data_IF_662234101075
#
_entry.id   IF_662234101075
#
_cell.length_a   1.000
_cell.length_b   1.000
_cell.length_c   1.000
_cell.angle_alpha   90.00
_cell.angle_beta   90.00
_cell.angle_gamma   90.00
#
_symmetry.space_group_name_H-M   'P 1'
#
loop_
_entity.id
_entity.type
_entity.pdbx_description
1 polymer ?
#
# COMPACT_ATOMS: atom_id res chain seq x y z
N UNK A 1 4.29 6.03 45.31
CA UNK A 1 5.29 6.75 44.88
C UNK A 1 5.29 5.71 43.10
N UNK A 2 4.64 4.36 43.21
CA UNK A 2 4.79 4.03 41.67
C UNK A 2 3.65 4.57 40.60
N UNK A 3 2.57 5.31 40.75
CA UNK A 3 1.53 5.71 40.39
C UNK A 3 2.11 6.77 39.47
N UNK A 4 2.84 8.06 40.44
CA UNK A 4 3.64 8.94 40.13
C UNK A 4 4.79 9.11 39.23
N UNK A 5 5.57 7.86 39.26
CA UNK A 5 6.25 7.34 38.28
C UNK A 5 5.86 7.12 37.33
N UNK A 6 4.58 6.61 37.16
CA UNK A 6 3.90 5.75 35.74
C UNK A 6 3.31 7.00 34.92
N UNK A 7 2.93 7.51 35.41
CA UNK A 7 2.26 9.27 35.15
C UNK A 7 3.07 10.36 34.55
N UNK A 8 4.51 10.12 34.88
CA UNK A 8 5.60 10.88 35.01
C UNK A 8 6.27 10.53 33.68
N UNK A 9 6.12 9.03 33.10
CA UNK A 9 6.91 8.04 32.30
C UNK A 9 6.11 8.65 30.88
N UNK A 10 4.63 8.55 31.41
CA UNK A 10 3.40 8.34 30.06
C UNK A 10 3.79 9.99 29.55
N UNK A 11 3.82 11.14 30.54
CA UNK A 11 3.78 12.23 29.91
C UNK A 11 5.09 12.48 29.37
N UNK A 12 6.19 11.93 29.89
CA UNK A 12 7.67 11.87 29.05
C UNK A 12 7.64 11.71 27.65
N UNK A 13 6.55 10.20 28.25
CA UNK A 13 6.62 9.57 26.55
C UNK A 13 5.75 10.74 25.35
N UNK A 14 4.90 11.04 25.97
CA UNK A 14 3.63 11.70 24.96
C UNK A 14 4.63 13.48 24.57
N UNK A 15 5.16 13.77 25.68
CA UNK A 15 6.15 15.31 25.47
C UNK A 15 7.35 14.60 24.34
N UNK A 16 7.67 14.03 24.41
CA UNK A 16 9.11 13.17 23.71
C UNK A 16 8.32 12.88 21.81
N UNK A 17 7.04 12.24 22.06
CA UNK A 17 6.65 12.28 20.83
C UNK A 17 5.81 13.48 20.05
N UNK A 18 5.05 14.79 20.84
CA UNK A 18 5.06 15.93 20.21
C UNK A 18 6.40 16.48 19.92
N UNK A 19 7.64 16.89 20.52
CA UNK A 19 8.48 17.10 20.30
C UNK A 19 9.13 16.20 19.09
N UNK A 20 9.04 15.15 18.83
CA UNK A 20 9.43 14.02 17.03
C UNK A 20 8.94 14.85 16.56
N UNK A 21 7.22 14.97 16.67
CA UNK A 21 6.24 15.71 15.77
C UNK A 21 6.81 17.19 15.01
N UNK A 22 6.84 17.67 16.22
CA UNK A 22 7.09 18.89 15.35
C UNK A 22 8.83 19.51 15.05
N UNK A 23 9.61 17.98 15.17
CA UNK A 23 11.03 18.22 14.47
C UNK A 23 10.90 17.46 13.03
N UNK A 24 9.81 16.26 12.77
CA UNK A 24 9.06 15.68 11.51
C UNK A 24 8.21 17.22 10.84
N UNK A 25 8.09 18.04 11.74
CA UNK A 25 7.25 18.81 10.95
C UNK A 25 8.02 20.42 10.21
N UNK A 26 9.16 20.02 10.75
CA UNK A 26 10.01 21.48 10.35
C UNK A 26 11.30 21.13 9.58
N UNK A 27 11.80 19.76 9.60
CA UNK A 27 13.03 19.45 9.28
C UNK A 27 12.36 18.99 7.69
N UNK A 28 13.03 19.68 6.63
CA UNK A 28 13.29 19.41 4.88
C UNK A 28 14.16 18.32 5.25
N UNK A 29 14.81 17.89 5.56
CA UNK A 29 16.11 17.29 5.99
C UNK A 29 15.85 16.20 6.24
N UNK A 30 16.36 14.75 4.83
CA UNK A 30 15.68 13.63 5.13
C UNK A 30 16.68 12.78 5.67
N UNK A 31 17.47 13.24 6.34
CA UNK A 31 18.85 12.94 7.25
C UNK A 31 18.66 12.29 8.74
N UNK A 32 17.49 13.48 9.31
CA UNK A 32 17.30 12.89 10.56
C UNK A 32 15.95 11.66 10.64
N UNK A 33 15.45 12.10 9.86
CA UNK A 33 14.15 10.70 9.31
C UNK A 33 14.86 9.58 8.93
N UNK A 34 15.83 9.88 8.25
CA UNK A 34 16.47 7.72 8.51
C UNK A 34 17.16 7.20 9.11
N UNK A 35 17.58 7.74 10.23
CA UNK A 35 18.48 7.34 11.22
C UNK A 35 17.41 6.71 12.23
N UNK A 36 16.80 7.47 13.17
CA UNK A 36 16.02 7.32 13.82
C UNK A 36 14.67 6.17 13.88
N UNK A 37 14.06 6.70 13.11
CA UNK A 37 12.54 6.59 12.62
C UNK A 37 12.48 5.55 11.58
N UNK A 38 13.35 5.62 10.41
CA UNK A 38 13.74 4.34 9.17
C UNK A 38 14.23 3.46 9.93
N UNK A 39 15.62 3.59 11.32
CA UNK A 39 15.98 2.09 11.46
C UNK A 39 15.23 0.93 12.43
N UNK A 40 14.14 2.03 13.26
CA UNK A 40 13.40 0.81 13.76
C UNK A 40 12.14 0.82 12.87
N UNK A 41 11.73 1.50 12.10
CA UNK A 41 10.46 1.32 10.99
C UNK A 41 10.85 0.29 10.41
N UNK A 42 12.50 -0.01 9.80
CA UNK A 42 12.84 -0.98 8.41
C UNK A 42 13.18 -2.09 9.94
N UNK A 43 13.38 -1.86 10.63
CA UNK A 43 13.68 -3.24 11.48
C UNK A 43 12.40 -4.18 11.77
N UNK A 44 11.04 -3.35 12.15
CA UNK A 44 9.68 -3.76 11.95
C UNK A 44 9.25 -3.95 10.83
N UNK A 45 9.83 -3.00 9.70
CA UNK A 45 9.02 -3.45 8.02
C UNK A 45 7.82 -2.40 8.15
N UNK A 46 7.69 -1.46 9.41
CA UNK A 46 6.36 -0.43 9.48
C UNK A 46 6.55 0.95 9.29
N UNK A 47 7.36 1.00 7.99
CA UNK A 47 7.15 2.12 6.79
C UNK A 47 6.34 3.17 7.06
N UNK A 48 5.06 2.74 7.18
CA UNK A 48 3.65 2.78 6.86
C UNK A 48 2.89 3.00 7.98
N UNK A 49 3.46 2.30 9.01
CA UNK A 49 2.56 1.88 10.38
C UNK A 49 3.46 2.00 11.45
N UNK A 50 3.74 3.20 11.43
CA UNK A 50 4.52 3.71 12.62
C UNK A 50 3.90 3.54 13.79
N UNK A 51 2.28 3.65 14.41
CA UNK A 51 0.91 3.37 15.07
C UNK A 51 1.64 2.10 16.09
N UNK A 52 1.89 0.69 15.38
CA UNK A 52 2.13 -0.76 15.50
C UNK A 52 3.44 -0.57 16.02
N UNK A 53 4.99 0.81 15.79
CA UNK A 53 5.87 0.38 16.47
C UNK A 53 6.27 1.40 17.64
N UNK A 54 5.11 1.79 17.52
CA UNK A 54 5.16 2.75 19.09
C UNK A 54 4.31 2.10 20.24
N UNK A 55 3.25 1.09 19.79
CA UNK A 55 2.72 0.35 20.68
C UNK A 55 3.47 -0.58 21.47
N UNK A 56 4.69 -0.82 20.69
CA UNK A 56 5.86 -1.83 21.36
C UNK A 56 6.08 -1.31 22.71
N UNK A 57 6.85 -0.42 22.50
CA UNK A 57 7.34 0.06 23.80
C UNK A 57 6.45 0.21 25.01
N UNK A 58 5.10 0.44 24.79
CA UNK A 58 3.90 0.80 25.22
C UNK A 58 3.51 -1.13 26.07
N UNK A 59 3.58 -1.72 25.14
CA UNK A 59 3.33 -3.29 25.98
C UNK A 59 4.61 -3.63 26.59
N UNK A 60 5.92 -3.10 26.25
CA UNK A 60 7.02 -3.85 27.05
C UNK A 60 6.85 -2.99 28.49
N UNK A 61 6.53 -2.15 28.61
CA UNK A 61 5.69 -1.31 30.02
C UNK A 61 4.82 -2.06 30.84
N UNK A 62 3.97 -2.54 30.13
CA UNK A 62 3.23 -3.60 30.28
C UNK A 62 3.80 -5.05 30.97
N UNK A 63 4.89 -5.56 30.81
CA UNK A 63 5.43 -7.00 31.19
C UNK A 63 6.02 -7.09 32.44
N UNK A 64 6.37 -5.47 32.98
CA UNK A 64 6.64 -5.21 34.36
C UNK A 64 5.23 -5.02 35.00
N UNK A 65 4.31 -5.42 34.73
CA UNK A 65 2.96 -5.33 35.92
C UNK A 65 2.36 -6.89 36.04
N UNK A 66 1.66 -6.90 37.10
CA UNK A 66 1.13 -8.86 37.37
C UNK A 66 -0.40 -8.39 36.51
N UNK A 67 -0.52 -9.14 35.44
CA UNK A 67 -1.92 -9.24 35.15
C UNK A 67 -2.52 -10.33 36.08
N UNK A 68 -3.89 -10.38 35.95
CA UNK A 68 -4.77 -11.46 36.23
C UNK A 68 -4.02 -12.81 34.97
N UNK A 69 -4.73 -13.52 35.31
CA UNK A 69 -4.83 -14.98 34.63
C UNK A 69 -5.70 -14.54 33.23
N UNK A 70 -6.35 -13.99 33.12
CA UNK A 70 -7.14 -13.89 31.96
C UNK A 70 -7.01 -12.75 31.04
N UNK A 71 -6.23 -11.73 31.55
CA UNK A 71 -5.93 -10.51 31.05
C UNK A 71 -4.42 -11.58 30.19
N UNK A 72 -3.51 -11.61 31.03
CA UNK A 72 -2.63 -12.61 30.77
C UNK A 72 -2.66 -13.67 28.98
N UNK A 73 -4.12 -14.70 29.29
CA UNK A 73 -3.92 -14.69 28.06
C UNK A 73 -4.46 -14.23 27.16
N UNK A 74 -5.38 -13.11 27.18
CA UNK A 74 -5.55 -11.84 26.04
C UNK A 74 -4.79 -11.30 25.74
N UNK A 75 -3.23 -10.84 26.46
CA UNK A 75 -2.47 -10.17 26.21
C UNK A 75 -1.57 -11.02 25.24
N UNK A 76 -1.46 -12.38 25.30
CA UNK A 76 -0.38 -13.24 24.50
C UNK A 76 -1.00 -13.68 23.47
N UNK A 77 -2.59 -13.75 23.26
CA UNK A 77 -2.92 -13.89 21.92
C UNK A 77 -3.27 -13.15 20.96
N UNK A 78 -3.23 -11.54 22.04
CA UNK A 78 -3.32 -10.45 21.03
C UNK A 78 -1.86 -10.28 20.04
N UNK A 79 -0.30 -10.36 21.12
CA UNK A 79 0.85 -10.61 20.85
C UNK A 79 1.15 -11.89 19.58
N UNK A 80 0.70 -12.65 19.96
CA UNK A 80 0.79 -14.10 18.67
C UNK A 80 0.78 -13.40 17.07
N UNK A 81 -0.71 -12.69 17.52
CA UNK A 81 -1.82 -11.98 16.12
C UNK A 81 -0.84 -11.30 15.55
N UNK A 82 -0.32 -10.39 15.99
CA UNK A 82 0.35 -9.33 16.31
C UNK A 82 1.87 -9.78 15.60
N UNK A 83 2.42 -10.45 16.17
CA UNK A 83 3.60 -11.41 15.84
C UNK A 83 3.12 -12.01 14.38
N UNK A 84 1.87 -12.43 14.26
CA UNK A 84 1.75 -13.62 13.04
C UNK A 84 1.64 -12.14 11.63
N UNK A 85 1.18 -10.96 11.84
CA UNK A 85 0.55 -10.35 11.42
C UNK A 85 2.25 -9.53 11.08
N UNK A 86 3.06 -9.08 11.60
CA UNK A 86 4.44 -8.63 11.70
C UNK A 86 5.54 -9.52 10.72
N UNK A 87 5.22 -10.92 10.63
CA UNK A 87 6.27 -11.77 10.03
C UNK A 87 5.34 -12.16 8.79
N UNK A 88 3.91 -12.31 8.37
CA UNK A 88 3.38 -12.40 7.36
C UNK A 88 2.98 -11.16 6.45
N UNK A 89 2.16 -10.21 7.60
CA UNK A 89 2.12 -8.57 6.86
C UNK A 89 3.60 -7.98 6.76
N UNK A 90 4.84 -8.33 6.78
CA UNK A 90 5.95 -7.35 6.20
C UNK A 90 5.88 -6.92 4.53
N UNK A 91 4.59 -7.02 4.10
CA UNK A 91 4.17 -6.47 2.45
C UNK A 91 2.40 -6.02 2.54
N UNK A 92 2.01 -5.73 2.87
CA UNK A 92 0.60 -5.50 2.78
C UNK A 92 0.16 -4.46 4.10
N UNK A 93 0.11 -3.44 4.10
CA UNK A 93 -0.67 -2.02 5.04
C UNK A 93 -2.08 -2.57 5.46
N UNK A 94 -2.82 -3.25 4.87
CA UNK A 94 -4.15 -3.24 4.78
C UNK A 94 -4.31 -4.21 6.28
N UNK A 95 -3.18 -5.41 6.51
CA UNK A 95 -3.44 -6.39 8.00
C UNK A 95 -2.46 -5.07 9.39
N UNK A 96 -2.14 -4.24 8.72
CA UNK A 96 -1.78 -3.66 10.22
C UNK A 96 -3.56 -2.44 10.31
N UNK A 97 -3.50 -2.31 9.75
CA UNK A 97 -5.28 -1.80 9.90
C UNK A 97 -6.17 -3.00 10.89
N UNK A 98 -6.43 -3.67 10.31
CA UNK A 98 -7.26 -4.85 10.77
C UNK A 98 -6.67 -5.04 12.44
N UNK A 99 -5.66 -4.70 13.01
CA UNK A 99 -4.82 -4.84 14.31
C UNK A 99 -5.46 -3.85 15.35
N UNK A 100 -5.91 -2.74 14.09
CA UNK A 100 -5.71 -1.20 14.86
C UNK A 100 -6.96 -0.84 15.77
N UNK A 101 -8.20 -1.92 15.76
CA UNK A 101 -9.19 -2.01 16.64
C UNK A 101 -8.69 -2.56 17.79
N UNK A 102 -8.10 -3.59 18.15
CA UNK A 102 -7.12 -3.97 18.87
C UNK A 102 -6.45 -3.21 19.78
N UNK A 103 -5.81 -2.43 18.81
CA UNK A 103 -4.70 -2.10 19.84
C UNK A 103 -5.20 -0.58 20.39
N UNK A 104 -6.84 -0.08 20.00
CA UNK A 104 -7.11 0.60 20.36
C UNK A 104 -7.94 0.45 21.44
N UNK A 105 -8.71 -0.45 21.40
CA UNK A 105 -9.40 -1.61 22.79
C UNK A 105 -8.58 -1.51 23.66
N UNK A 106 -7.17 -2.19 23.64
CA UNK A 106 -6.24 -2.41 24.88
C UNK A 106 -5.32 -1.41 25.68
N UNK A 107 -5.54 -0.11 24.13
CA UNK A 107 -5.24 1.05 25.19
C UNK A 107 -5.71 1.65 25.83
N UNK A 108 -7.10 1.97 25.69
CA UNK A 108 -8.70 2.23 26.48
C UNK A 108 -8.40 1.37 27.71
N UNK A 109 -8.58 0.02 27.56
CA UNK A 109 -8.94 -1.01 29.02
C UNK A 109 -7.87 -0.18 29.96
N UNK A 110 -6.11 -0.61 29.04
CA UNK A 110 -5.28 -0.22 30.30
C UNK A 110 -5.31 1.11 30.76
N UNK A 111 -5.93 2.39 30.05
CA UNK A 111 -5.81 3.94 30.31
C UNK A 111 -6.81 3.63 31.81
N UNK A 112 -7.82 2.95 31.57
CA UNK A 112 -9.34 2.95 32.32
C UNK A 112 -8.90 2.46 33.80
N UNK A 113 -8.49 0.79 33.91
CA UNK A 113 -7.81 0.57 35.20
C UNK A 113 -7.03 1.61 35.72
N UNK A 114 -5.93 1.92 35.36
CA UNK A 114 -5.25 2.60 36.16
C UNK A 114 -4.65 4.18 36.15
N UNK A 115 -5.42 4.63 35.39
CA UNK A 115 -5.59 6.13 35.78
C UNK A 115 -6.71 6.40 36.84
N UNK A 116 -6.18 7.40 37.86
CA UNK A 116 -7.68 7.92 39.10
C UNK A 116 -8.61 8.22 38.12
N UNK A 117 -10.20 7.68 38.40
CA UNK A 117 -11.19 7.96 37.71
C UNK A 117 -11.90 9.52 37.48
N UNK A 118 -10.98 10.16 37.65
CA UNK A 118 -11.06 11.43 36.41
C UNK A 118 -11.79 11.09 35.49
N UNK A 119 -13.08 11.16 34.72
CA UNK A 119 -13.19 11.06 33.46
C UNK A 119 -12.80 12.37 32.31
N UNK A 120 -12.16 13.46 33.00
CA UNK A 120 -11.67 14.02 32.04
C UNK A 120 -10.03 13.68 31.44
N UNK A 121 -8.90 13.07 32.42
CA UNK A 121 -7.91 12.31 32.42
C UNK A 121 -8.41 11.41 31.87
N UNK A 122 -8.82 10.16 31.32
CA UNK A 122 -9.38 9.32 30.25
C UNK A 122 -9.90 9.72 29.15
N UNK A 123 -10.27 10.91 28.96
CA UNK A 123 -10.67 12.09 27.85
C UNK A 123 -9.18 12.08 27.22
N UNK A 124 -8.65 12.74 27.94
CA UNK A 124 -7.33 13.77 27.11
C UNK A 124 -6.53 12.27 27.25
N UNK A 125 -5.82 11.01 27.97
CA UNK A 125 -5.12 10.91 27.41
C UNK A 125 -5.73 9.63 26.56
N UNK A 126 -6.81 9.52 26.04
CA UNK A 126 -7.08 8.45 25.43
C UNK A 126 -7.58 9.32 23.89
N UNK A 127 -8.18 10.24 23.87
CA UNK A 127 -8.65 10.95 22.73
C UNK A 127 -7.51 11.78 21.79
N UNK A 128 -6.49 12.29 22.89
CA UNK A 128 -5.35 12.73 22.41
C UNK A 128 -4.85 11.79 21.09
N UNK A 129 -4.01 10.65 21.68
CA UNK A 129 -3.57 9.59 20.98
C UNK A 129 -4.49 9.49 19.24
N UNK A 130 -5.93 9.27 20.05
CA UNK A 130 -6.60 8.51 18.72
C UNK A 130 -6.74 9.88 17.61
N UNK A 131 -6.75 11.19 18.19
CA UNK A 131 -6.73 12.24 17.26
C UNK A 131 -5.53 12.95 16.62
N UNK A 132 -4.23 12.65 17.15
CA UNK A 132 -2.92 12.33 16.81
C UNK A 132 -3.04 11.29 15.65
N UNK A 133 -3.29 10.08 16.10
CA UNK A 133 -3.20 9.14 14.88
C UNK A 133 -4.03 9.46 13.35
N UNK A 134 -5.59 10.09 13.84
CA UNK A 134 -6.00 10.85 12.54
C UNK A 134 -5.52 11.62 12.06
N UNK A 135 -4.93 12.70 12.71
CA UNK A 135 -4.24 13.71 11.79
C UNK A 135 -3.31 13.23 11.16
N UNK A 136 -2.22 12.63 11.93
CA UNK A 136 -0.90 11.86 11.50
C UNK A 136 -1.24 10.29 10.10
N UNK A 137 -3.04 9.73 10.07
CA UNK A 137 -3.13 9.40 8.68
C UNK A 137 -3.58 10.39 7.62
N UNK A 138 -4.19 11.45 8.15
CA UNK A 138 -4.57 12.23 7.31
C UNK A 138 -3.35 13.03 6.58
N UNK A 139 -2.11 12.98 6.99
CA UNK A 139 -1.17 13.99 6.76
C UNK A 139 0.00 13.02 6.01
N UNK A 140 0.52 11.78 6.18
CA UNK A 140 0.95 10.62 5.53
C UNK A 140 0.44 10.40 4.19
N UNK A 141 -1.01 10.16 4.34
CA UNK A 141 -1.65 10.21 3.01
C UNK A 141 -1.51 11.67 2.24
N UNK A 142 -0.26 11.33 1.45
CA UNK A 142 0.04 12.96 0.95
C UNK A 142 -1.03 13.41 0.19
N UNK A 143 -1.01 14.87 0.23
CA UNK A 143 -2.65 14.95 -0.25
C UNK A 143 -2.49 15.04 -1.99
N UNK A 144 -1.20 15.13 -2.50
CA UNK A 144 -1.40 15.12 -4.01
C UNK A 144 -1.41 13.06 -4.43
N UNK A 145 -0.95 12.96 -3.74
CA UNK A 145 -1.02 10.87 -3.89
C UNK A 145 -2.67 10.62 -3.93
N UNK A 146 -2.63 11.30 -2.56
CA UNK A 146 -3.99 10.90 -2.15
C UNK A 146 -5.51 11.33 -3.00
N UNK A 147 -5.33 12.93 -3.24
CA UNK A 147 -6.24 13.59 -4.27
C UNK A 147 -6.49 12.88 -5.46
N UNK A 148 -4.92 12.44 -6.03
CA UNK A 148 -4.46 11.73 -7.28
C UNK A 148 -5.48 10.99 -7.56
N UNK A 149 -5.14 9.74 -5.93
CA UNK A 149 -5.89 7.91 -5.95
C UNK A 149 -7.45 7.99 -5.86
N UNK A 150 -7.99 9.59 -4.97
CA UNK A 150 -9.26 9.94 -4.80
C UNK A 150 -9.87 10.13 -5.73
N UNK A 151 -9.79 11.69 -6.76
CA UNK A 151 -10.44 11.53 -7.88
C UNK A 151 -9.82 10.76 -8.42
N UNK A 152 -8.94 9.62 -8.92
CA UNK A 152 -9.37 8.55 -9.66
C UNK A 152 -10.08 7.51 -9.15
N UNK A 153 -10.31 7.22 -7.83
CA UNK A 153 -11.06 6.26 -7.13
C UNK A 153 -12.93 6.46 -7.29
N UNK A 154 -12.99 7.81 -7.59
CA UNK A 154 -14.33 8.75 -7.26
C UNK A 154 -14.96 8.43 -8.76
N UNK A 155 -13.51 8.89 -9.97
CA UNK A 155 -13.97 8.85 -11.37
C UNK A 155 -13.88 7.38 -11.70
N UNK A 156 -13.64 6.55 -10.72
CA UNK A 156 -13.76 4.93 -11.40
C UNK A 156 -15.33 4.33 -10.45
N UNK A 157 -15.26 4.78 -9.42
CA UNK A 157 -16.46 4.76 -8.88
C UNK A 157 -17.71 5.22 -9.52
N UNK A 158 -17.90 6.54 -10.46
CA UNK A 158 -18.63 6.98 -11.14
C UNK A 158 -18.95 5.91 -12.21
N UNK A 159 -17.78 5.21 -12.60
CA UNK A 159 -17.79 3.88 -14.17
C UNK A 159 -18.45 3.25 -13.38
N UNK A 160 -17.95 2.47 -12.39
CA UNK A 160 -17.90 1.50 -12.45
C UNK A 160 -19.07 0.84 -11.24
N UNK A 161 -19.78 1.41 -10.27
CA UNK A 161 -20.89 1.26 -9.76
C UNK A 161 -22.90 0.97 -10.98
N UNK A 162 -22.35 0.61 -12.03
CA UNK A 162 -23.82 0.04 -12.80
C UNK A 162 -23.39 -0.93 -13.18
N UNK A 163 -22.00 -1.30 -13.76
CA UNK A 163 -21.78 -2.53 -14.38
C UNK A 163 -21.00 -3.53 -13.74
N UNK A 164 -21.54 -4.85 -13.40
CA UNK A 164 -20.86 -5.52 -12.90
C UNK A 164 -19.21 -6.29 -12.87
N UNK A 165 -18.46 -5.54 -11.69
CA UNK A 165 -17.33 -5.78 -12.37
C UNK A 165 -16.52 -6.70 -12.59
N UNK A 166 -17.02 -7.57 -13.36
CA UNK A 166 -16.43 -8.97 -13.77
C UNK A 166 -16.55 -8.85 -15.43
N UNK A 167 -15.64 -8.21 -15.95
CA UNK A 167 -15.27 -8.42 -17.91
C UNK A 167 -15.17 -9.46 -18.27
N UNK A 168 -16.46 -10.77 -17.74
CA UNK A 168 -16.49 -12.07 -17.76
C UNK A 168 -15.90 -12.34 -19.15
N UNK A 169 -15.92 -11.88 -20.51
CA UNK A 169 -15.70 -11.73 -22.10
C UNK A 169 -14.32 -11.79 -22.07
N UNK A 170 -13.47 -10.64 -21.66
CA UNK A 170 -12.19 -10.86 -22.02
C UNK A 170 -11.22 -11.85 -21.02
N UNK A 171 -11.59 -12.24 -19.87
CA UNK A 171 -11.20 -13.35 -19.03
C UNK A 171 -11.34 -14.70 -19.87
N UNK A 172 -12.66 -14.90 -20.36
CA UNK A 172 -12.71 -16.41 -20.99
C UNK A 172 -12.19 -16.23 -22.14
N UNK A 173 -11.71 -15.27 -23.25
CA UNK A 173 -10.65 -14.89 -24.29
C UNK A 173 -9.43 -14.99 -23.82
N UNK A 174 -8.74 -14.96 -22.74
CA UNK A 174 -7.30 -14.97 -22.38
C UNK A 174 -7.55 -16.39 -22.01
N UNK A 175 -8.51 -17.32 -21.69
CA UNK A 175 -7.93 -18.65 -21.35
C UNK A 175 -8.41 -19.76 -22.47
N UNK A 176 -8.24 -18.83 -23.86
CA UNK A 176 -8.12 -19.53 -24.94
C UNK A 176 -7.06 -19.71 -25.55
N UNK A 177 -6.33 -19.97 -26.58
CA UNK A 177 -5.76 -20.34 -27.54
C UNK A 177 -5.79 -18.99 -28.76
N UNK A 178 -4.95 -18.19 -28.58
CA UNK A 178 -3.48 -18.01 -28.49
C UNK A 178 -2.93 -17.52 -27.07
N UNK A 179 -3.70 -17.11 -26.72
CA UNK A 179 -3.44 -16.25 -25.36
C UNK A 179 -2.97 -16.94 -24.32
N UNK A 180 -3.42 -18.18 -23.94
CA UNK A 180 -3.59 -19.22 -22.65
C UNK A 180 -2.16 -19.43 -22.21
N UNK A 181 -1.16 -19.82 -23.16
CA UNK A 181 0.19 -19.99 -23.36
C UNK A 181 1.16 -18.89 -23.22
N UNK A 182 1.01 -17.68 -22.96
CA UNK A 182 1.77 -16.64 -23.18
C UNK A 182 1.89 -15.87 -22.08
N UNK A 183 3.22 -15.31 -22.03
CA UNK A 183 3.34 -13.90 -20.88
C UNK A 183 2.58 -12.26 -20.66
N UNK A 184 2.03 -11.86 -19.97
CA UNK A 184 1.30 -10.71 -20.02
C UNK A 184 2.32 -9.91 -18.73
N UNK A 185 2.38 -8.53 -19.65
CA UNK A 185 2.61 -7.24 -18.69
C UNK A 185 0.80 -7.18 -18.23
N UNK A 186 1.00 -6.79 -16.91
CA UNK A 186 -0.54 -6.75 -16.24
C UNK A 186 -0.29 -5.08 -15.53
N UNK A 187 -1.24 -4.72 -16.11
CA UNK A 187 -1.42 -3.00 -14.56
C UNK A 187 -2.08 -3.13 -14.11
N UNK A 188 -2.01 -3.54 -12.61
CA UNK A 188 -2.86 -3.52 -11.86
C UNK A 188 -4.56 -4.29 -11.82
N UNK A 189 -4.08 -5.19 -12.48
CA UNK A 189 -5.33 -5.98 -12.34
C UNK A 189 -5.58 -7.42 -11.75
N UNK A 190 -5.96 -7.57 -10.54
CA UNK A 190 -5.51 -8.51 -9.31
C UNK A 190 -6.75 -9.69 -10.44
N UNK A 191 -7.99 -9.04 -10.81
CA UNK A 191 -8.77 -10.45 -11.46
C UNK A 191 -8.04 -11.03 -12.74
N UNK A 192 -6.74 -10.57 -13.34
CA UNK A 192 -6.17 -11.29 -14.21
C UNK A 192 -5.62 -13.08 -13.44
N UNK A 193 -4.90 -12.29 -12.32
CA UNK A 193 -4.27 -13.51 -11.59
C UNK A 193 -4.97 -14.73 -10.74
N UNK A 194 -6.25 -14.29 -10.72
CA UNK A 194 -7.47 -15.32 -9.91
C UNK A 194 -8.34 -15.58 -10.98
N UNK A 195 -8.71 -15.14 -12.51
CA UNK A 195 -9.05 -15.78 -13.51
C UNK A 195 -8.65 -15.88 -14.55
N UNK A 196 -7.92 -16.02 -14.79
CA UNK A 196 -6.85 -16.56 -16.10
C UNK A 196 -6.16 -17.45 -15.79
N UNK A 197 -5.79 -18.73 -16.52
CA UNK A 197 -4.41 -19.56 -16.38
C UNK A 197 -2.96 -18.59 -16.80
N UNK A 198 -3.12 -17.57 -17.71
CA UNK A 198 -2.23 -16.70 -18.23
C UNK A 198 -0.63 -16.47 -17.29
N UNK A 199 0.10 -16.38 -17.51
CA UNK A 199 1.38 -15.89 -16.81
C UNK A 199 1.59 -14.10 -16.89
N UNK A 200 1.55 -13.39 -15.52
CA UNK A 200 2.03 -12.51 -15.74
C UNK A 200 2.72 -11.83 -15.12
N UNK A 201 3.37 -10.73 -14.93
CA UNK A 201 4.14 -9.95 -14.78
C UNK A 201 3.24 -8.37 -14.02
N UNK A 202 3.12 -7.98 -12.38
CA UNK A 202 2.93 -7.32 -11.98
C UNK A 202 2.78 -5.84 -12.52
N UNK A 203 2.18 -5.19 -13.03
CA UNK A 203 3.04 -3.48 -13.77
C UNK A 203 2.10 -2.60 -12.68
N UNK A 204 2.59 -1.50 -12.15
CA UNK A 204 1.89 -0.35 -11.76
C UNK A 204 2.34 1.04 -12.04
N UNK A 205 1.52 1.27 -13.19
CA UNK A 205 1.85 2.79 -14.31
C UNK A 205 2.01 3.81 -13.67
N UNK A 206 1.59 4.41 -12.56
CA UNK A 206 1.68 5.75 -11.49
C UNK A 206 3.25 5.76 -11.31
N UNK A 207 3.97 4.82 -10.31
CA UNK A 207 4.97 4.80 -9.78
C UNK A 207 6.42 3.53 -10.83
N UNK A 208 5.41 3.48 -12.67
CA UNK A 208 6.48 2.52 -13.30
C UNK A 208 7.05 1.63 -12.82
N UNK A 209 6.56 0.92 -12.17
CA UNK A 209 7.05 0.02 -11.30
C UNK A 209 6.69 -1.48 -11.74
N UNK A 210 7.95 -2.52 -11.98
CA UNK A 210 7.25 -3.92 -12.23
C UNK A 210 8.00 -4.59 -11.33
N UNK A 211 7.07 -5.92 -11.12
CA UNK A 211 7.45 -6.75 -10.05
C UNK A 211 7.72 -8.13 -10.81
N UNK A 212 9.22 -8.39 -9.87
CA UNK A 212 9.79 -9.74 -10.23
C UNK A 212 10.21 -10.78 -9.26
N UNK A 213 10.60 -11.81 -9.13
CA UNK A 213 11.24 -12.51 -7.99
C UNK A 213 12.21 -11.60 -7.07
N UNK A 214 12.69 -10.93 -7.61
CA UNK A 214 13.64 -10.15 -7.13
C UNK A 214 13.37 -8.87 -6.39
N UNK A 215 11.83 -8.19 -6.72
CA UNK A 215 11.68 -7.59 -5.71
C UNK A 215 10.88 -6.50 -7.20
N UNK A 216 10.97 -5.28 -7.16
CA UNK A 216 10.66 -4.39 -7.95
C UNK A 216 11.59 -3.60 -9.00
N UNK A 217 11.83 -3.57 -9.88
CA UNK A 217 12.52 -2.44 -11.69
C UNK A 217 11.39 -1.72 -11.99
N UNK A 218 12.23 -0.55 -12.03
CA UNK A 218 11.36 0.72 -13.29
C UNK A 218 11.00 0.33 -14.20
N UNK A 219 9.84 0.47 -15.14
CA UNK A 219 10.16 -0.42 -16.18
C UNK A 219 10.12 1.15 -17.57
N UNK A 220 10.06 1.96 -17.30
CA UNK A 220 10.40 3.42 -18.09
C UNK A 220 11.58 4.06 -17.64
N UNK A 221 11.74 4.28 -16.44
CA UNK A 221 13.01 5.13 -15.43
C UNK A 221 14.35 4.73 -16.38
N UNK A 222 15.10 5.90 -17.03
CA UNK A 222 16.46 5.86 -17.46
C UNK A 222 16.84 4.44 -18.24
N UNK A 223 15.31 4.34 -19.16
CA UNK A 223 15.51 3.64 -20.54
C UNK A 223 14.96 4.32 -21.72
N UNK A 224 14.92 3.96 -22.90
CA UNK A 224 14.39 4.65 -23.92
C UNK A 224 13.14 3.78 -24.19
N UNK A 225 11.89 4.06 -25.21
CA UNK A 225 10.92 2.59 -25.56
C UNK A 225 11.83 1.82 -26.28
N UNK A 226 12.58 1.88 -27.45
CA UNK A 226 13.18 0.65 -27.47
C UNK A 226 14.01 -0.54 -26.35
N UNK A 227 14.53 0.33 -25.72
CA UNK A 227 14.69 -0.48 -24.47
C UNK A 227 13.74 -1.02 -23.63
N UNK A 228 12.48 -0.46 -23.71
CA UNK A 228 11.50 -1.11 -23.09
C UNK A 228 11.20 -2.18 -23.50
N UNK A 229 10.81 -1.82 -24.74
CA UNK A 229 10.54 -2.92 -25.79
C UNK A 229 11.39 -4.46 -26.01
N UNK A 230 12.82 -4.32 -25.74
CA UNK A 230 13.63 -5.43 -25.22
C UNK A 230 13.11 -6.02 -23.93
N UNK A 231 13.34 -5.08 -22.66
CA UNK A 231 12.79 -5.82 -21.76
C UNK A 231 11.57 -6.48 -21.48
N UNK A 232 10.52 -5.94 -22.28
CA UNK A 232 9.19 -6.56 -22.19
C UNK A 232 9.38 -8.18 -23.34
N UNK A 233 10.08 -7.98 -24.29
CA UNK A 233 9.72 -9.19 -25.19
C UNK A 233 11.04 -9.98 -25.07
N UNK A 234 12.17 -9.68 -24.76
CA UNK A 234 13.29 -10.36 -24.55
C UNK A 234 13.85 -10.55 -23.27
N UNK A 235 13.76 -9.90 -22.47
CA UNK A 235 13.70 -9.93 -20.60
C UNK A 235 12.43 -10.96 -20.30
N UNK A 236 11.87 -10.63 -20.13
CA UNK A 236 10.18 -10.63 -19.36
C UNK A 236 9.61 -12.07 -20.18
N UNK A 237 9.74 -12.13 -21.71
CA UNK A 237 9.65 -12.65 -22.52
C UNK A 237 7.67 -12.30 -22.85
N UNK A 238 7.33 -11.22 -22.22
CA UNK A 238 5.72 -10.67 -22.53
C UNK A 238 5.29 -10.52 -23.81
N UNK A 239 4.51 -10.80 -24.53
CA UNK A 239 3.85 -10.76 -25.86
C UNK A 239 2.39 -9.92 -25.66
N UNK A 240 2.08 -9.59 -24.98
CA UNK A 240 0.69 -9.06 -24.51
C UNK A 240 0.89 -8.07 -23.14
N UNK A 241 -0.06 -6.76 -23.27
CA UNK A 241 -0.37 -5.83 -22.04
C UNK A 241 -2.15 -5.73 -21.78
N UNK A 242 -1.72 -6.16 -21.09
CA UNK A 242 -3.37 -6.45 -19.99
C UNK A 242 -3.80 -5.14 -19.34
N UNK A 243 -4.61 -4.18 -19.53
CA UNK A 243 -4.31 -2.96 -18.76
C UNK A 243 -6.16 -2.44 -18.61
N UNK A 244 -6.30 -1.56 -17.80
CA UNK A 244 -7.37 -0.64 -17.86
C UNK A 244 -7.27 0.84 -18.75
N UNK A 245 -8.28 0.92 -19.92
CA UNK A 245 -8.48 2.00 -20.60
C UNK A 245 -8.11 3.43 -19.44
N UNK A 246 -8.20 3.73 -18.21
CA UNK A 246 -8.37 4.21 -17.47
C UNK A 246 -6.52 4.60 -16.50
N UNK A 247 -6.10 3.25 -16.53
CA UNK A 247 -4.75 2.88 -16.25
C UNK A 247 -3.50 3.84 -17.35
N UNK A 248 -3.83 3.36 -18.42
CA UNK A 248 -3.25 3.70 -19.58
C UNK A 248 -2.71 5.54 -19.00
N UNK A 249 -3.89 6.63 -18.58
CA UNK A 249 -3.66 7.61 -18.61
C UNK A 249 -3.05 8.12 -17.40
N UNK A 250 -2.81 7.38 -16.60
CA UNK A 250 -1.81 7.18 -15.13
C UNK A 250 -0.25 7.88 -15.35
N UNK A 251 0.46 7.38 -16.46
CA UNK A 251 1.51 7.39 -17.00
C UNK A 251 1.62 7.82 -18.64
N UNK A 252 1.28 9.28 -18.93
CA UNK A 252 1.62 9.70 -20.38
C UNK A 252 3.17 8.88 -21.20
N UNK A 253 3.78 8.55 -20.74
CA UNK A 253 5.08 7.67 -21.34
C UNK A 253 4.73 6.16 -21.30
N UNK A 254 4.04 5.39 -20.78
CA UNK A 254 3.64 4.27 -20.50
C UNK A 254 1.96 4.26 -21.78
N UNK A 255 1.50 5.10 -21.89
CA UNK A 255 0.02 5.17 -22.98
C UNK A 255 0.75 5.27 -24.31
N UNK A 256 1.87 6.41 -24.34
CA UNK A 256 3.10 6.75 -25.64
C UNK A 256 2.89 5.95 -25.44
N UNK A 257 4.13 4.69 -24.99
CA UNK A 257 4.25 3.40 -25.56
C UNK A 257 3.13 2.60 -26.45
N UNK A 258 2.38 1.90 -25.44
CA UNK A 258 1.18 1.50 -25.95
C UNK A 258 0.76 1.80 -27.48
N UNK A 259 0.92 3.45 -28.09
CA UNK A 259 0.09 3.72 -29.21
C UNK A 259 1.27 3.62 -30.10
N UNK A 260 2.90 3.58 -29.76
CA UNK A 260 3.90 3.38 -30.89
C UNK A 260 4.44 2.30 -31.01
N UNK A 261 4.12 1.23 -30.36
CA UNK A 261 5.10 0.08 -30.02
C UNK A 261 3.76 -1.38 -30.10
N UNK A 262 2.38 -0.97 -30.07
CA UNK A 262 1.77 -2.09 -29.77
C UNK A 262 0.46 -2.13 -30.64
N UNK A 263 -0.06 -3.42 -30.47
CA UNK A 263 -1.62 -2.84 -31.31
C UNK A 263 -2.85 -3.40 -30.22
N UNK A 264 -3.73 -2.58 -30.19
CA UNK A 264 -4.64 -3.29 -29.73
C UNK A 264 -5.39 -4.69 -30.45
N UNK A 265 -5.28 -5.50 -29.63
CA UNK A 265 -5.92 -7.35 -30.00
C UNK A 265 -6.97 -7.33 -29.67
N UNK A 266 -7.54 -6.98 -28.05
CA UNK A 266 -9.02 -7.04 -27.59
C UNK A 266 -9.06 -5.77 -26.53
N UNK A 267 -10.77 -5.77 -26.53
CA UNK A 267 -11.28 -4.78 -25.80
C UNK A 267 -12.35 -5.14 -24.93
N UNK A 268 -12.71 -5.71 -24.05
CA UNK A 268 -14.35 -5.53 -23.26
C UNK A 268 -15.37 -5.02 -24.14
N UNK A 269 -16.67 -5.66 -23.83
CA UNK A 269 -17.80 -5.32 -24.18
C UNK A 269 -18.07 -3.69 -24.50
N UNK A 270 -17.48 -2.95 -22.99
CA UNK A 270 -17.57 -2.09 -22.27
C UNK A 270 -16.28 -1.28 -22.90
N UNK A 271 -15.27 -1.69 -23.49
CA UNK A 271 -14.26 -0.56 -23.47
C UNK A 271 -13.45 -0.44 -22.34
N UNK A 272 -13.87 -0.70 -21.17
CA UNK A 272 -12.99 -0.82 -19.86
C UNK A 272 -11.39 -1.30 -19.93
N UNK A 273 -11.38 -2.47 -20.50
CA UNK A 273 -10.11 -3.27 -20.68
C UNK A 273 -9.66 -3.94 -21.58
N UNK A 274 -7.75 -4.12 -21.83
CA UNK A 274 -8.07 -3.73 -23.47
C UNK A 274 -6.66 -4.51 -22.99
N UNK A 275 -6.43 -5.54 -24.45
CA UNK A 275 -5.03 -6.00 -24.53
C UNK A 275 -4.56 -5.49 -25.66
N UNK A 276 -2.89 -5.31 -25.69
CA UNK A 276 -2.38 -5.00 -26.75
C UNK A 276 -1.48 -5.82 -27.00
N UNK A 277 -1.42 -6.44 -28.12
CA UNK A 277 0.00 -7.24 -28.57
C UNK A 277 0.79 -6.28 -28.86
N UNK A 278 1.93 -6.64 -28.44
CA UNK A 278 3.70 -5.87 -28.42
C UNK A 278 3.55 -6.32 -29.73
N UNK A 279 3.99 -5.35 -30.66
CA UNK A 279 4.38 -5.46 -32.36
C UNK A 279 5.38 -5.20 -32.62
N UNK A 280 6.69 -4.24 -32.09
CA UNK A 280 7.31 -3.68 -32.46
C UNK A 280 7.17 -1.98 -33.04
N UNK A 281 8.13 -1.32 -33.50
CA UNK A 281 8.27 -0.29 -34.25
C UNK A 281 7.23 -0.31 -35.31
N UNK A 282 6.45 0.51 -34.92
CA UNK A 282 5.11 0.48 -36.76
C UNK A 282 6.48 1.73 -37.43
N UNK A 283 6.94 1.73 -38.67
CA UNK A 283 7.24 3.01 -39.08
C UNK A 283 5.71 3.06 -39.90
N UNK A 284 5.00 4.47 -39.24
CA UNK A 284 3.73 4.63 -39.45
C UNK A 284 4.72 5.64 -40.58
N UNK A 285 4.26 4.99 -41.89
CA UNK A 285 4.73 5.95 -43.38
C UNK A 285 4.03 7.00 -43.20
N UNK A 286 4.68 8.25 -43.47
CA UNK A 286 4.00 9.30 -43.64
C UNK A 286 3.18 8.69 -44.89
N UNK A 287 1.90 9.04 -45.09
CA UNK A 287 0.82 8.83 -45.97
C UNK A 287 1.39 10.10 -46.30
N UNK A 288 2.49 10.00 -47.86
CA UNK A 288 2.30 11.24 -48.40
C UNK A 288 0.55 11.75 -48.82
N UNK A 289 0.07 12.79 -47.93
CA UNK A 289 -0.66 13.71 -48.82
C UNK A 289 -0.41 14.37 -50.15
#
# INVERSE_FOLDING_TARGET
MRKKILISGILILVAGQYLLFLLNYHSKDSAVESILLNNLALFFNLKNSFVLAWTLPFFVLLTFRRFDSVEFVFFMVFLSIALLVAIRGAFNFRYSLTILPICIFAFFYLVNKNLPASPSIIFIVSFIPLLFLYFQMVYTVQPDSFNKWLSFRLNIQRYSYSRSFYPHDIYLALQQPPYSSQVFLVNNLPGFYYYTPCKGYYYWAPNDRYFTNHGYENLFENRTDMEVYSVLTNKLNCKYIFTLHSYNKLNTRFESFLNKYCTLVLTSRYGDYEVYGITGYRVIGENHK
#
